data_IF_730765478372
#
_entry.id   IF_730765478372
#
_cell.length_a   1.000
_cell.length_b   1.000
_cell.length_c   1.000
_cell.angle_alpha   90.00
_cell.angle_beta   90.00
_cell.angle_gamma   90.00
#
_symmetry.space_group_name_H-M   'P 1'
#
loop_
_entity.id
_entity.type
_entity.pdbx_description
1 polymer ?
#
# COMPACT_ATOMS: atom_id res chain seq x y z
N UNK A 1 19.22 9.15 3.76
CA UNK A 1 18.26 9.67 3.12
C UNK A 1 17.48 8.99 3.25
N UNK A 2 17.50 7.55 2.76
CA UNK A 2 16.57 6.48 2.41
C UNK A 2 15.89 6.59 3.10
N UNK A 3 16.15 6.11 4.79
CA UNK A 3 15.42 6.29 5.78
C UNK A 3 14.26 7.24 6.38
N UNK A 4 14.64 8.60 5.75
CA UNK A 4 13.75 9.64 6.54
C UNK A 4 12.41 9.40 5.19
N UNK A 5 12.55 9.11 4.06
CA UNK A 5 11.80 9.39 3.45
C UNK A 5 10.20 8.33 3.52
N UNK A 6 11.15 7.20 4.10
CA UNK A 6 9.82 6.07 4.23
C UNK A 6 9.20 6.51 5.18
N UNK A 7 10.02 6.96 6.51
CA UNK A 7 9.37 7.54 7.74
C UNK A 7 8.28 8.20 7.26
N UNK A 8 8.23 9.75 6.61
CA UNK A 8 7.74 10.58 5.83
C UNK A 8 6.10 9.73 5.42
N UNK A 9 6.16 8.87 4.74
CA UNK A 9 5.57 7.65 3.97
C UNK A 9 4.56 7.09 4.73
N UNK A 10 5.24 6.36 5.28
CA UNK A 10 4.49 6.00 6.97
C UNK A 10 3.73 7.05 7.93
N UNK A 11 4.72 8.04 8.06
CA UNK A 11 3.54 8.88 8.96
C UNK A 11 2.35 9.24 7.66
N UNK A 12 2.34 9.70 6.50
CA UNK A 12 1.26 9.77 6.10
C UNK A 12 -0.01 9.07 6.15
N UNK A 13 0.93 7.83 5.20
CA UNK A 13 -0.07 6.23 4.75
C UNK A 13 -0.89 6.29 6.54
N UNK A 14 -0.28 6.35 7.65
CA UNK A 14 -0.62 5.55 9.38
C UNK A 14 -1.57 6.46 9.39
N UNK A 15 -1.23 8.45 8.99
CA UNK A 15 -2.68 9.39 9.45
C UNK A 15 -3.87 9.27 8.07
N UNK A 16 -3.51 8.57 7.17
CA UNK A 16 -4.58 8.45 6.50
C UNK A 16 -5.77 7.34 6.75
N UNK A 17 -4.64 5.88 7.33
CA UNK A 17 -5.59 5.13 7.63
C UNK A 17 -6.37 5.38 9.18
N UNK A 18 -5.91 6.03 9.54
CA UNK A 18 -6.46 6.69 10.81
C UNK A 18 -7.96 7.35 10.79
N UNK A 19 -7.62 8.05 9.78
CA UNK A 19 -9.10 8.83 9.48
C UNK A 19 -9.75 7.98 8.82
N UNK A 20 -9.97 7.15 8.79
CA UNK A 20 -10.74 5.63 7.80
C UNK A 20 -11.89 5.73 9.09
N UNK A 21 -13.33 5.48 9.02
CA UNK A 21 -13.78 4.36 9.92
C UNK A 21 -13.36 3.18 10.27
N UNK A 22 -13.95 2.93 11.61
CA UNK A 22 -13.77 1.02 11.92
C UNK A 22 -13.61 0.26 10.97
N UNK A 23 -14.83 0.34 10.43
CA UNK A 23 -14.59 -0.83 9.26
C UNK A 23 -14.04 -0.50 8.26
N UNK A 24 -14.13 0.65 7.94
CA UNK A 24 -13.21 0.44 6.34
C UNK A 24 -11.38 0.11 6.60
N UNK A 25 -11.43 1.08 7.94
CA UNK A 25 -9.69 0.79 8.84
C UNK A 25 -9.45 -0.75 8.68
N UNK A 26 -10.60 -1.53 8.97
CA UNK A 26 -10.46 -2.84 9.47
C UNK A 26 -10.20 -3.64 8.00
N UNK A 27 -10.74 -3.57 7.16
CA UNK A 27 -11.34 -4.56 5.81
C UNK A 27 -10.05 -3.97 4.96
N UNK A 28 -9.76 -2.24 4.92
CA UNK A 28 -8.54 -2.19 4.60
C UNK A 28 -6.97 -2.89 5.03
N UNK A 29 -7.04 -2.91 5.97
CA UNK A 29 -5.52 -3.78 7.15
C UNK A 29 -5.84 -5.03 6.38
N UNK A 30 -7.14 -5.64 6.71
CA UNK A 30 -7.14 -6.80 5.78
C UNK A 30 -6.79 -7.12 4.65
N UNK A 31 -6.86 -6.27 3.57
CA UNK A 31 -6.18 -6.04 2.29
C UNK A 31 -4.93 -6.13 2.57
N UNK A 32 -4.18 -4.99 3.09
CA UNK A 32 -2.90 -4.93 3.43
C UNK A 32 -2.28 -6.16 4.11
N UNK A 33 -2.74 -7.38 4.74
CA UNK A 33 -2.45 -8.37 5.48
C UNK A 33 -2.43 -9.24 3.58
N UNK A 34 -3.11 -9.76 3.13
CA UNK A 34 -3.18 -9.94 2.05
C UNK A 34 -2.07 -9.81 1.09
N UNK A 35 -1.78 -8.60 1.03
CA UNK A 35 -0.41 -8.23 0.11
C UNK A 35 0.66 -8.36 1.00
N UNK A 36 0.79 -8.74 2.11
CA UNK A 36 1.86 -8.92 2.68
C UNK A 36 2.18 -10.34 2.77
N UNK A 37 0.94 -11.39 2.36
CA UNK A 37 1.36 -12.68 2.15
C UNK A 37 1.98 -12.90 1.06
N UNK A 38 1.36 -12.48 -0.37
CA UNK A 38 1.72 -12.33 -1.49
C UNK A 38 3.41 -11.65 -1.55
N UNK A 39 4.12 -10.27 -0.84
CA UNK A 39 5.34 -10.17 -0.80
C UNK A 39 6.03 -11.24 -0.21
N UNK A 40 5.86 -12.29 1.18
CA UNK A 40 6.27 -13.32 1.61
C UNK A 40 6.28 -14.78 0.92
N UNK A 41 5.81 -14.63 -0.52
CA UNK A 41 5.93 -15.98 -1.05
C UNK A 41 6.79 -16.38 -1.99
N UNK A 42 7.12 -17.04 -2.95
CA UNK A 42 8.12 -17.29 -4.07
C UNK A 42 7.84 -16.68 -5.10
N UNK A 43 6.56 -16.32 -5.31
CA UNK A 43 6.23 -15.44 -6.78
C UNK A 43 7.40 -15.00 -7.02
N UNK A 44 7.72 -14.67 -8.49
CA UNK A 44 8.79 -13.71 -8.61
C UNK A 44 7.82 -11.66 -8.80
N UNK A 45 8.82 -10.97 -9.05
CA UNK A 45 8.56 -9.80 -8.81
C UNK A 45 7.35 -9.03 -9.69
N UNK A 46 7.15 -9.50 -11.06
CA UNK A 46 5.97 -9.29 -11.80
C UNK A 46 4.75 -9.95 -11.15
N UNK A 47 4.62 -11.19 -11.48
CA UNK A 47 3.37 -12.03 -10.47
C UNK A 47 3.24 -11.49 -9.02
N UNK A 48 4.04 -10.71 -7.95
CA UNK A 48 4.16 -10.38 -7.24
C UNK A 48 3.14 -8.97 -7.28
N UNK A 49 3.39 -8.17 -8.06
CA UNK A 49 3.36 -6.65 -8.78
C UNK A 49 1.82 -6.97 -9.17
N UNK A 50 1.75 -8.41 -10.31
CA UNK A 50 0.18 -8.72 -10.72
C UNK A 50 -0.83 -8.74 -9.63
N UNK A 51 -0.31 -9.56 -8.91
CA UNK A 51 -1.28 -10.85 -7.54
C UNK A 51 -1.71 -9.18 -6.48
N UNK A 52 -1.00 -8.00 -6.49
CA UNK A 52 -0.56 -7.34 -5.27
C UNK A 52 -1.84 -6.09 -6.28
N UNK A 53 -1.68 -6.28 -7.39
CA UNK A 53 -3.09 -5.26 -8.23
C UNK A 53 -4.35 -5.71 -8.53
N UNK A 54 -3.93 -7.13 -8.41
CA UNK A 54 -5.37 -7.81 -8.30
C UNK A 54 -6.62 -7.71 -6.63
N UNK A 55 -5.01 -7.46 -5.73
CA UNK A 55 -5.86 -7.56 -4.54
C UNK A 55 -6.03 -6.28 -3.75
N UNK A 56 -5.69 -4.90 -4.23
CA UNK A 56 -5.40 -3.64 -3.81
C UNK A 56 -6.64 -2.88 -5.08
N UNK A 57 -6.94 -3.25 -6.54
CA UNK A 57 -7.61 -2.90 -6.88
C UNK A 57 -8.65 -4.20 -7.38
N UNK A 58 -8.49 -5.03 -8.34
CA UNK A 58 -9.56 -5.68 -9.26
C UNK A 58 -10.39 -6.18 -7.84
N UNK A 59 -10.55 -6.88 -7.02
CA UNK A 59 -11.26 -7.87 -6.10
C UNK A 59 -11.92 -6.98 -5.21
N UNK A 60 -11.95 -5.43 -5.26
CA UNK A 60 -12.30 -4.39 -4.36
C UNK A 60 -13.76 -3.92 -4.77
N UNK A 61 -14.50 -3.66 -4.22
CA UNK A 61 -15.85 -2.72 -4.46
C UNK A 61 -15.39 -1.56 -4.78
N UNK A 62 -16.19 -0.84 -5.22
CA UNK A 62 -15.90 0.98 -5.72
C UNK A 62 -15.55 1.72 -4.47
N UNK A 63 -16.78 1.25 -3.38
CA UNK A 63 -16.41 2.47 -2.34
C UNK A 63 -14.91 2.17 -1.84
N UNK A 64 -14.09 0.43 -1.97
CA UNK A 64 -13.04 0.29 -1.08
C UNK A 64 -12.11 0.63 -2.42
N UNK A 65 -12.16 1.17 -3.33
CA UNK A 65 -11.32 1.40 -4.37
C UNK A 65 -11.32 3.19 -4.37
N UNK A 66 -12.01 3.26 -3.47
CA UNK A 66 -12.04 4.68 -3.02
C UNK A 66 -10.81 5.05 -2.07
N UNK A 67 -11.24 4.10 -0.77
CA UNK A 67 -10.21 3.99 -0.08
C UNK A 67 -8.77 4.09 -0.18
N UNK A 68 -8.70 3.22 -1.23
CA UNK A 68 -7.62 2.29 -1.94
C UNK A 68 -6.72 3.47 -2.30
N UNK A 69 -7.44 3.90 -3.27
CA UNK A 69 -7.35 4.82 -3.97
C UNK A 69 -6.68 6.23 -3.49
N UNK A 70 -7.25 6.70 -2.44
CA UNK A 70 -7.03 7.87 -1.80
C UNK A 70 -5.29 7.47 -0.89
N UNK A 71 -5.27 6.07 -0.43
CA UNK A 71 -4.11 5.92 0.14
C UNK A 71 -3.06 5.59 -0.71
N UNK A 72 -3.33 4.77 -1.98
CA UNK A 72 -2.01 4.96 -3.26
C UNK A 72 -2.05 6.42 -3.68
N UNK A 73 -2.63 7.55 -3.60
CA UNK A 73 -2.31 8.89 -3.92
C UNK A 73 -1.42 9.48 -2.96
N UNK A 74 -1.74 9.31 -1.38
CA UNK A 74 -1.18 9.80 -0.16
C UNK A 74 0.40 8.93 -0.21
N UNK A 75 0.56 8.07 -0.57
CA UNK A 75 2.18 7.49 -0.71
C UNK A 75 2.91 7.79 -2.32
N UNK A 76 1.91 8.17 -2.99
CA UNK A 76 2.29 8.48 -4.86
C UNK A 76 3.00 9.83 -4.65
N UNK A 77 2.18 10.65 -3.85
CA UNK A 77 2.27 11.70 -3.98
C UNK A 77 3.64 12.41 -3.13
N UNK A 78 5.03 11.28 -2.96
CA UNK A 78 6.38 11.54 -2.28
C UNK A 78 6.83 10.41 -3.13
N UNK A 79 6.25 9.55 -4.25
CA UNK A 79 7.67 8.70 -5.52
C UNK A 79 7.34 9.73 -6.37
N UNK A 80 6.79 10.75 -6.44
CA UNK A 80 6.95 12.01 -7.49
C UNK A 80 8.01 12.72 -7.27
N UNK A 81 8.56 12.68 -6.12
CA UNK A 81 9.51 14.15 -5.90
C UNK A 81 10.69 13.34 -5.62
N UNK A 82 11.39 12.64 -6.50
CA UNK A 82 12.88 12.23 -6.72
C UNK A 82 12.84 12.80 -7.74
N UNK A 83 12.46 12.54 -9.25
CA UNK A 83 12.11 13.28 -10.64
C UNK A 83 11.21 14.26 -10.65
N UNK A 84 11.99 15.75 -10.74
CA UNK A 84 10.64 16.73 -11.07
C UNK A 84 9.53 16.17 -12.23
N UNK A 85 8.79 16.72 -11.98
CA UNK A 85 7.29 16.49 -12.84
C UNK A 85 6.42 15.70 -12.16
N UNK A 86 4.74 16.84 -11.63
CA UNK A 86 3.67 15.89 -11.10
C UNK A 86 3.32 15.13 -12.70
N UNK A 87 3.37 13.91 -12.18
CA UNK A 87 3.06 12.62 -13.59
C UNK A 87 2.03 11.52 -12.82
N UNK A 88 0.85 12.15 -12.97
CA UNK A 88 0.04 10.40 -12.89
C UNK A 88 -0.20 9.36 -13.58
N UNK A 89 0.84 10.37 -15.07
CA UNK A 89 0.30 9.70 -16.91
C UNK A 89 1.87 10.61 -17.25
N UNK A 90 3.20 9.56 -17.38
CA UNK A 90 4.32 9.55 -18.60
C UNK A 90 5.08 8.25 -18.10
N UNK A 91 4.91 7.87 -18.28
CA UNK A 91 6.00 6.62 -18.02
C UNK A 91 4.48 5.07 -18.53
N UNK A 92 5.02 4.46 -19.68
CA UNK A 92 4.53 3.17 -20.27
C UNK A 92 4.44 1.99 -18.94
N UNK A 93 4.67 2.36 -17.76
CA UNK A 93 5.06 1.58 -16.56
C UNK A 93 3.73 1.47 -15.66
N UNK A 94 3.03 0.74 -15.62
CA UNK A 94 2.18 -0.27 -14.53
C UNK A 94 3.29 -0.64 -13.71
N UNK A 95 4.24 -0.46 -13.28
CA UNK A 95 5.46 -0.93 -12.38
C UNK A 95 5.36 -0.26 -11.40
N UNK A 96 5.75 1.50 -11.56
CA UNK A 96 5.79 2.39 -10.48
C UNK A 96 4.96 2.11 -9.08
N UNK A 97 4.09 2.09 -8.64
CA UNK A 97 3.30 1.78 -7.23
C UNK A 97 3.13 0.25 -7.00
N UNK A 98 2.39 -0.52 -8.23
CA UNK A 98 2.26 -2.07 -7.61
C UNK A 98 3.93 -2.84 -7.41
N UNK A 99 5.13 -2.37 -8.65
CA UNK A 99 6.23 -2.61 -8.35
C UNK A 99 6.92 -2.02 -6.67
N UNK A 100 6.86 -0.75 -6.77
CA UNK A 100 7.03 -0.04 -5.52
C UNK A 100 6.77 -1.37 -3.82
N UNK A 101 5.28 -1.48 -4.32
CA UNK A 101 4.50 -2.48 -3.08
C UNK A 101 5.44 -4.20 -3.37
N UNK A 102 5.22 -4.41 -4.69
CA UNK A 102 5.95 -5.93 -4.51
C UNK A 102 7.63 -5.81 -4.26
N UNK A 103 7.97 -4.73 -4.30
CA UNK A 103 9.60 -4.76 -4.13
C UNK A 103 10.15 -4.65 -2.39
N UNK A 104 11.00 -5.02 -2.23
CA UNK A 104 11.74 -4.98 -0.60
C UNK A 104 11.09 -3.66 -0.16
N UNK A 105 11.26 -2.64 -0.39
CA UNK A 105 11.13 -1.30 0.06
C UNK A 105 9.55 -1.50 0.53
N UNK A 106 8.67 -1.29 -0.70
CA UNK A 106 6.95 -2.04 -0.34
C UNK A 106 6.94 -2.96 0.94
N UNK A 107 7.80 -3.75 0.61
CA UNK A 107 7.37 -5.03 1.87
C UNK A 107 7.85 -4.68 2.87
N UNK A 108 8.96 -3.86 3.31
CA UNK A 108 9.06 -3.12 5.00
C UNK A 108 8.10 -2.07 5.28
N UNK A 109 7.63 -1.58 4.18
CA UNK A 109 6.47 -0.49 4.51
C UNK A 109 5.12 -0.93 4.81
N UNK A 110 5.05 -1.82 4.20
CA UNK A 110 3.41 -2.59 3.88
C UNK A 110 3.55 -3.52 5.74
N UNK A 111 4.68 -3.75 5.79
CA UNK A 111 4.89 -5.02 7.25
C UNK A 111 5.11 -3.81 8.62
N UNK A 112 5.58 -2.75 8.37
CA UNK A 112 5.14 -1.32 9.23
C UNK A 112 3.79 -1.06 9.39
N UNK A 113 3.28 -0.76 8.66
CA UNK A 113 1.56 -0.10 8.47
C UNK A 113 0.91 -1.49 9.45
N UNK A 114 1.29 -2.90 8.75
CA UNK A 114 0.47 -4.08 9.59
C UNK A 114 0.85 -4.22 10.84
N UNK A 115 1.62 -3.39 11.31
CA UNK A 115 2.44 -3.33 12.84
C UNK A 115 1.62 -2.89 13.91
N UNK A 116 1.99 -1.30 12.88
CA UNK A 116 1.28 0.11 13.92
C UNK A 116 -0.07 -0.75 14.10
N UNK A 117 -0.84 -1.20 13.40
CA UNK A 117 -2.38 -1.11 13.50
C UNK A 117 -2.59 -3.19 13.91
N UNK A 118 -1.17 -3.44 14.57
CA UNK A 118 -1.49 -4.93 14.89
C UNK A 118 -2.74 -4.99 16.06
N UNK A 119 -3.50 -4.11 16.47
CA UNK A 119 -4.80 -4.05 17.35
C UNK A 119 -5.86 -4.40 16.62
N UNK A 120 -6.19 -3.90 15.65
CA UNK A 120 -7.19 -4.15 14.69
C UNK A 120 -6.57 -5.25 13.76
N UNK A 121 -5.95 -5.75 13.91
CA UNK A 121 -5.72 -7.16 13.50
C UNK A 121 -5.91 -8.53 14.14
N UNK A 122 -5.79 -7.81 15.77
CA UNK A 122 -6.16 -8.89 16.70
C UNK A 122 -7.13 -8.84 16.81
N UNK A 123 -8.40 -8.09 16.35
CA UNK A 123 -9.95 -8.17 16.52
C UNK A 123 -10.42 -8.87 15.10
N UNK A 124 -9.59 -8.54 14.12
CA UNK A 124 -10.07 -9.47 12.88
C UNK A 124 -9.70 -10.90 12.89
N UNK A 125 -9.00 -11.94 13.57
CA UNK A 125 -8.53 -12.90 14.31
C UNK A 125 -9.38 -13.86 15.33
N UNK A 126 -9.69 -12.83 16.19
CA UNK A 126 -10.86 -13.20 17.53
C UNK A 126 -12.54 -13.06 16.93
#
# INVERSE_FOLDING_TARGET
>A
MKNQQLNILLARATKYILKLSSKHREKFISTLIEVQKIQKSNFTAQEKSRRIKIVLWNNQSPRMKLVIGGFLGTIAGLITLGTGGIGIAAAGGAIGIWGFLAGTAGGVFISAIVQIFEKDVKKLKG
#
